data_IF_254489979369
#
_entry.id   IF_254489979369
#
_cell.length_a   1.000
_cell.length_b   1.000
_cell.length_c   1.000
_cell.angle_alpha   90.00
_cell.angle_beta   90.00
_cell.angle_gamma   90.00
#
_symmetry.space_group_name_H-M   'P 1'
#
loop_
_entity.id
_entity.type
_entity.pdbx_description
1 polymer ?
#
# COMPACT_ATOMS: atom_id res chain seq x y z
N UNK A 1 -2.20 23.88 7.21
CA UNK A 1 -1.22 23.96 8.42
C UNK A 1 0.01 22.59 8.15
N UNK A 2 0.81 22.80 7.93
CA UNK A 2 2.05 23.82 7.65
C UNK A 2 2.99 23.64 6.19
N UNK A 3 2.74 24.55 5.34
CA UNK A 3 3.80 25.12 4.47
C UNK A 3 5.27 25.05 5.03
N UNK A 4 6.19 24.80 3.82
CA UNK A 4 7.67 24.86 4.23
C UNK A 4 7.97 25.32 2.45
N UNK A 5 8.36 26.36 1.86
CA UNK A 5 9.03 27.67 2.01
C UNK A 5 10.65 27.02 1.53
N UNK A 6 11.20 27.27 0.67
CA UNK A 6 12.10 26.97 0.26
C UNK A 6 12.75 28.39 0.17
N UNK A 7 13.51 28.65 1.11
CA UNK A 7 14.64 29.73 1.00
C UNK A 7 16.05 29.45 0.21
N UNK A 8 15.77 30.15 -0.70
CA UNK A 8 16.91 30.03 -1.75
C UNK A 8 17.80 31.66 -1.10
N UNK A 9 19.38 31.33 -0.45
CA UNK A 9 20.15 32.13 -0.65
C UNK A 9 21.30 31.94 -0.87
N UNK A 10 21.48 32.63 -2.37
CA UNK A 10 22.48 32.62 -3.10
C UNK A 10 23.46 33.89 -3.05
N UNK A 11 25.06 32.75 -2.66
CA UNK A 11 26.03 33.91 -2.33
C UNK A 11 27.30 32.93 -2.48
N UNK A 12 28.14 33.32 -2.80
CA UNK A 12 28.87 32.26 -4.18
C UNK A 12 30.51 31.88 -3.82
N UNK A 13 31.27 31.31 -4.85
CA UNK A 13 32.67 30.54 -5.24
C UNK A 13 33.10 30.12 -3.98
N UNK A 14 34.02 28.96 -4.39
CA UNK A 14 35.09 28.51 -4.43
C UNK A 14 35.80 28.14 -2.99
N UNK A 15 35.77 26.89 -2.81
CA UNK A 15 36.68 26.16 -2.62
C UNK A 15 36.68 24.42 -3.10
N UNK A 16 37.28 23.86 -4.12
CA UNK A 16 37.44 22.46 -4.43
C UNK A 16 37.15 21.44 -3.17
N UNK A 17 36.66 20.85 -2.38
CA UNK A 17 36.97 19.58 -2.20
C UNK A 17 35.75 18.11 -1.97
N UNK A 18 35.67 17.64 -2.65
CA UNK A 18 34.39 16.74 -3.02
C UNK A 18 34.89 15.79 -1.30
N UNK A 19 33.86 16.40 -0.56
CA UNK A 19 33.88 15.39 0.79
C UNK A 19 32.15 14.58 0.39
N UNK A 20 32.11 13.42 -0.03
CA UNK A 20 31.51 12.54 0.24
C UNK A 20 30.38 12.67 1.47
N UNK A 21 30.09 13.74 1.83
CA UNK A 21 28.98 12.97 2.96
C UNK A 21 27.81 12.31 2.86
N UNK A 22 29.02 11.01 3.21
CA UNK A 22 28.05 9.59 3.35
C UNK A 22 27.28 10.48 4.70
N UNK A 23 25.95 10.63 4.36
CA UNK A 23 24.96 10.16 5.64
C UNK A 23 24.84 8.79 5.88
N UNK A 24 25.32 8.62 6.91
CA UNK A 24 25.23 7.26 7.88
C UNK A 24 23.72 7.01 7.79
N UNK A 25 22.86 6.48 7.18
CA UNK A 25 21.65 5.81 7.48
C UNK A 25 21.75 4.88 8.56
N UNK A 26 21.08 5.46 9.69
CA UNK A 26 20.42 4.75 10.65
C UNK A 26 19.70 3.08 10.46
N UNK A 27 20.40 2.59 10.16
CA UNK A 27 19.81 1.16 9.86
C UNK A 27 19.01 0.98 11.35
N UNK A 28 17.73 1.48 11.96
CA UNK A 28 16.78 0.86 12.89
C UNK A 28 17.20 -0.57 12.63
N UNK A 29 18.03 -1.38 13.09
CA UNK A 29 18.19 -2.92 13.33
C UNK A 29 16.94 -3.10 14.50
N UNK A 30 15.70 -3.06 14.04
CA UNK A 30 14.38 -3.93 14.67
C UNK A 30 15.24 -5.04 14.79
N UNK A 31 15.57 -5.93 15.93
CA UNK A 31 15.59 -7.25 16.36
C UNK A 31 14.31 -7.73 16.00
N UNK A 32 13.58 -8.95 15.23
CA UNK A 32 12.96 -9.55 14.82
C UNK A 32 12.47 -10.56 16.09
N UNK A 33 11.57 -10.17 16.93
CA UNK A 33 11.35 -10.57 17.78
C UNK A 33 10.09 -11.82 16.61
N UNK A 34 10.74 -12.70 16.73
CA UNK A 34 9.64 -13.89 15.46
C UNK A 34 8.20 -14.55 16.51
N UNK A 35 7.20 -13.56 16.15
CA UNK A 35 6.40 -14.18 16.43
C UNK A 35 5.98 -15.31 15.73
N UNK A 36 5.86 -16.63 16.09
CA UNK A 36 5.96 -18.33 15.79
C UNK A 36 4.31 -18.21 15.05
N UNK A 37 3.80 -17.38 15.07
CA UNK A 37 2.13 -17.47 14.25
C UNK A 37 2.14 -16.95 13.03
N UNK A 38 3.26 -15.75 12.88
CA UNK A 38 2.81 -15.38 11.20
C UNK A 38 3.68 -15.68 10.40
N UNK A 39 4.10 -16.99 10.07
CA UNK A 39 5.00 -17.68 9.22
C UNK A 39 4.76 -17.38 7.91
N UNK A 40 5.97 -15.75 7.67
CA UNK A 40 6.24 -15.28 6.34
C UNK A 40 5.59 -14.94 5.41
N UNK A 41 4.98 -14.05 5.12
CA UNK A 41 4.21 -13.11 4.26
C UNK A 41 5.43 -12.76 3.64
N UNK A 42 5.85 -12.30 2.14
CA UNK A 42 6.02 -11.43 1.55
C UNK A 42 5.63 -10.78 0.55
N UNK A 43 6.14 -9.25 0.43
CA UNK A 43 5.50 -8.54 -0.32
C UNK A 43 5.78 -9.18 -1.97
N UNK A 44 6.10 -10.04 -2.30
CA UNK A 44 6.42 -10.79 -3.67
C UNK A 44 4.80 -11.45 -3.93
N UNK A 45 4.73 -11.86 -2.61
CA UNK A 45 3.00 -13.11 -2.92
C UNK A 45 2.06 -12.74 -3.07
N UNK A 46 1.86 -11.29 -2.72
CA UNK A 46 0.69 -10.55 -3.48
C UNK A 46 1.00 -9.93 -5.09
N UNK A 47 0.36 -10.29 -5.94
CA UNK A 47 0.17 -8.88 -7.38
C UNK A 47 -0.56 -7.76 -7.28
N UNK A 48 -0.22 -6.56 -6.94
CA UNK A 48 -1.03 -5.95 -7.38
C UNK A 48 -0.96 -5.45 -9.07
N UNK A 49 -1.95 -5.90 -9.73
CA UNK A 49 -1.97 -5.18 -10.92
C UNK A 49 -2.09 -3.72 -11.16
N UNK A 50 -1.14 -3.70 -12.03
CA UNK A 50 -1.54 -2.06 -12.62
C UNK A 50 -2.65 -2.08 -13.51
N UNK A 51 -2.64 -0.36 -13.67
CA UNK A 51 -3.32 0.09 -14.89
C UNK A 51 -3.48 -0.54 -16.43
N UNK A 52 -4.47 -0.85 -17.05
CA UNK A 52 -4.25 -0.94 -18.51
C UNK A 52 -5.31 -0.85 -18.94
N UNK A 53 -5.83 0.89 -19.46
CA UNK A 53 -6.46 1.53 -20.51
C UNK A 53 -6.96 2.51 -18.82
N UNK A 54 -8.26 2.64 -19.72
CA UNK A 54 -8.86 4.34 -18.71
C UNK A 54 -10.02 3.77 -17.38
N UNK A 55 -10.25 2.55 -18.00
CA UNK A 55 -11.16 1.59 -16.71
C UNK A 55 -10.29 1.18 -15.49
N UNK A 56 -9.36 0.51 -15.50
CA UNK A 56 -8.44 0.47 -14.30
C UNK A 56 -7.65 1.37 -13.95
N UNK A 57 -7.11 1.09 -12.63
CA UNK A 57 -6.21 1.78 -11.89
C UNK A 57 -5.63 1.56 -11.08
N UNK A 58 -4.48 2.22 -10.87
CA UNK A 58 -3.26 1.77 -10.09
C UNK A 58 -3.75 1.24 -8.52
N UNK A 59 -3.28 0.02 -8.52
CA UNK A 59 -3.32 -0.45 -7.00
C UNK A 59 -2.35 -0.42 -6.21
N UNK A 60 -2.46 0.47 -5.39
CA UNK A 60 -0.87 0.42 -4.31
C UNK A 60 -1.25 -0.42 -2.85
N UNK A 61 0.06 -0.81 -2.87
CA UNK A 61 0.01 -1.71 -0.87
C UNK A 61 1.11 -1.26 -0.03
N UNK A 62 0.66 -0.42 1.44
CA UNK A 62 1.35 -0.17 2.25
C UNK A 62 1.49 -1.47 3.28
N UNK A 63 2.88 -2.00 3.08
CA UNK A 63 3.03 -2.59 4.36
C UNK A 63 3.59 -2.85 5.80
N UNK A 64 3.03 -3.21 6.86
CA UNK A 64 2.88 -2.70 7.76
C UNK A 64 3.46 -3.98 8.94
N UNK A 65 3.16 -3.69 10.05
CA UNK A 65 3.38 -4.76 11.34
C UNK A 65 2.33 -4.47 12.31
N UNK A 66 1.86 -5.43 12.90
CA UNK A 66 0.80 -5.61 14.06
C UNK A 66 1.51 -5.15 15.35
N UNK A 67 0.80 -5.11 16.47
CA UNK A 67 1.11 -5.41 17.49
C UNK A 67 1.85 -6.83 17.75
N UNK A 68 1.47 -7.73 17.48
CA UNK A 68 2.05 -9.08 17.94
C UNK A 68 2.90 -9.53 16.56
N UNK A 69 3.74 -8.71 16.35
CA UNK A 69 4.71 -8.78 15.03
C UNK A 69 4.44 -8.98 13.45
N UNK A 70 2.80 -9.57 13.34
CA UNK A 70 2.70 -10.19 12.17
C UNK A 70 2.68 -9.12 10.93
N UNK A 71 3.55 -9.53 9.66
CA UNK A 71 2.98 -8.60 8.50
C UNK A 71 1.48 -8.29 8.03
N UNK A 72 1.25 -6.61 8.04
CA UNK A 72 0.27 -6.26 7.40
C UNK A 72 -0.03 -5.49 6.34
N UNK A 73 -0.57 -5.38 5.52
CA UNK A 73 -0.75 -4.72 4.10
C UNK A 73 -2.50 -4.43 4.12
N UNK A 74 -1.92 -3.03 3.63
CA UNK A 74 -3.09 -2.39 3.47
C UNK A 74 -3.25 -1.81 1.53
N UNK A 75 -4.37 -2.63 0.66
CA UNK A 75 -4.32 -2.29 -0.78
C UNK A 75 -5.05 -1.28 -0.41
N UNK A 76 -4.76 -0.19 -1.57
CA UNK A 76 -5.19 0.86 -1.49
C UNK A 76 -5.64 1.15 -3.26
N UNK A 77 -7.11 1.29 -3.73
CA UNK A 77 -7.60 2.00 -4.79
C UNK A 77 -7.77 3.21 -4.65
N UNK A 78 -7.76 4.23 -6.10
CA UNK A 78 -7.52 5.42 -5.78
C UNK A 78 -7.84 5.83 -6.97
N UNK A 79 -9.57 6.26 -6.98
CA UNK A 79 -9.82 6.46 -8.69
C UNK A 79 -9.96 8.10 -9.03
N UNK A 80 -10.23 7.80 -10.02
CA UNK A 80 -10.35 9.67 -10.58
C UNK A 80 -11.59 10.36 -9.75
N UNK A 81 -11.59 11.67 -10.31
CA UNK A 81 -12.38 12.57 -9.84
C UNK A 81 -13.70 12.38 -11.04
N UNK A 82 -14.86 12.23 -10.01
CA UNK A 82 -16.13 11.80 -10.87
C UNK A 82 -16.40 10.28 -10.92
N UNK A 83 -15.21 9.35 -10.31
CA UNK A 83 -15.25 8.00 -10.41
C UNK A 83 -15.53 7.17 -9.22
N UNK A 84 -16.38 6.10 -9.14
CA UNK A 84 -16.10 5.25 -7.90
C UNK A 84 -14.66 4.30 -7.89
N UNK A 85 -14.37 4.45 -7.04
CA UNK A 85 -13.28 2.83 -6.97
C UNK A 85 -13.82 1.30 -6.32
N UNK A 86 -13.42 0.48 -7.59
CA UNK A 86 -13.94 -0.96 -7.11
C UNK A 86 -12.87 -1.90 -7.14
N UNK A 87 -12.58 -2.00 -5.74
CA UNK A 87 -10.96 -3.18 -5.79
C UNK A 87 -12.07 -4.63 -5.79
N UNK A 88 -10.73 -5.53 -6.52
CA UNK A 88 -10.97 -6.75 -6.81
C UNK A 88 -10.16 -7.99 -6.52
N UNK A 89 -9.96 -9.00 -5.46
CA UNK A 89 -9.44 -9.89 -5.02
C UNK A 89 -9.20 -11.26 -6.07
N UNK A 90 -7.95 -11.81 -6.84
CA UNK A 90 -8.40 -13.06 -7.47
C UNK A 90 -8.50 -13.05 -8.52
N UNK A 91 -8.41 -12.32 -9.16
CA UNK A 91 -9.75 -11.91 -10.56
C UNK A 91 -10.59 -12.74 -10.17
N UNK A 92 -11.81 -12.47 -10.90
CA UNK A 92 -13.15 -12.33 -11.24
C UNK A 92 -13.89 -13.20 -9.46
N UNK A 93 -13.14 -12.79 -8.33
CA UNK A 93 -13.62 -13.44 -7.26
C UNK A 93 -14.43 -12.71 -6.53
N UNK A 94 -14.64 -11.09 -6.71
CA UNK A 94 -15.25 -10.08 -6.00
C UNK A 94 -14.28 -9.45 -5.37
N UNK A 95 -14.75 -8.22 -4.67
CA UNK A 95 -14.01 -7.61 -4.17
C UNK A 95 -14.33 -7.27 -2.44
N UNK A 96 -13.22 -6.42 -1.45
CA UNK A 96 -13.59 -6.39 -0.43
C UNK A 96 -15.31 -5.66 -0.30
N UNK A 97 -15.64 -5.85 1.12
CA UNK A 97 -16.69 -5.27 1.76
C UNK A 97 -17.03 -3.93 1.12
N UNK A 98 -15.69 -2.70 1.47
CA UNK A 98 -16.00 -1.62 1.42
C UNK A 98 -15.85 -0.96 0.12
N UNK A 99 -16.39 -1.75 -0.78
CA UNK A 99 -16.32 -1.31 -2.11
C UNK A 99 -18.42 -1.58 -2.09
N UNK A 100 -18.95 -1.94 -1.34
CA UNK A 100 -20.19 -1.44 -0.95
C UNK A 100 -20.43 -0.14 -1.07
N UNK A 101 -19.74 0.61 -0.36
CA UNK A 101 -19.69 2.22 0.04
C UNK A 101 -19.60 3.32 -1.38
N UNK A 102 -19.31 2.77 -2.15
CA UNK A 102 -19.35 3.55 -3.54
C UNK A 102 -18.32 4.55 -3.84
N UNK A 103 -17.11 4.18 -2.89
CA UNK A 103 -15.80 5.01 -2.60
C UNK A 103 -14.86 5.26 -3.69
N UNK A 104 -14.35 6.71 -3.98
CA UNK A 104 -13.40 7.33 -4.51
C UNK A 104 -12.33 6.42 -3.88
N UNK A 105 -11.75 6.06 -2.46
CA UNK A 105 -10.75 5.35 -2.26
C UNK A 105 -11.74 4.03 -1.48
N UNK A 106 -10.70 3.05 -1.60
CA UNK A 106 -10.72 2.22 -1.06
C UNK A 106 -10.00 1.50 -0.73
N UNK A 107 -9.78 1.10 1.24
CA UNK A 107 -8.51 0.67 1.46
C UNK A 107 -9.15 -0.80 2.13
N UNK A 108 -8.23 -1.57 1.47
CA UNK A 108 -8.41 -2.91 2.34
C UNK A 108 -7.54 -3.38 3.06
N UNK A 109 -7.44 -4.01 4.16
CA UNK A 109 -6.70 -4.39 5.25
C UNK A 109 -6.60 -5.62 5.16
N UNK A 110 -5.07 -6.33 4.67
CA UNK A 110 -5.35 -7.56 4.88
C UNK A 110 -4.02 -8.01 6.10
N UNK A 111 -4.44 -9.43 6.27
CA UNK A 111 -3.18 -9.88 7.65
C UNK A 111 -2.41 -10.97 6.99
N UNK A 112 -1.45 -11.02 7.42
CA UNK A 112 -0.54 -12.25 7.46
C UNK A 112 -1.25 -13.43 8.49
N UNK A 113 -1.43 -14.57 7.42
CA UNK A 113 -1.64 -15.36 8.74
C UNK A 113 -1.55 -16.63 7.75
N UNK A 114 -0.50 -17.73 8.43
CA UNK A 114 0.31 -18.85 7.85
C UNK A 114 0.86 -19.31 6.81
N UNK A 115 1.65 -17.72 6.42
CA UNK A 115 1.99 -17.33 5.69
C UNK A 115 1.33 -16.86 4.38
N UNK A 116 -0.04 -16.70 4.66
CA UNK A 116 -1.02 -16.44 3.00
C UNK A 116 -1.31 -14.69 3.66
N UNK A 117 -2.13 -14.28 2.59
CA UNK A 117 -2.63 -12.44 2.89
C UNK A 117 -4.05 -13.07 3.10
N UNK A 118 -4.37 -12.76 4.12
CA UNK A 118 -5.78 -13.00 4.30
C UNK A 118 -6.70 -11.68 4.35
N UNK A 119 -7.85 -11.19 3.45
CA UNK A 119 -8.45 -10.29 4.08
C UNK A 119 -9.91 -10.89 4.70
N UNK A 120 -10.09 -10.12 6.44
CA UNK A 120 -10.98 -10.86 7.28
C UNK A 120 -12.21 -9.35 7.52
N UNK A 121 -13.35 -9.97 7.19
CA UNK A 121 -14.31 -9.06 6.93
C UNK A 121 -15.82 -9.54 7.23
N UNK A 122 -16.97 -8.81 8.60
CA UNK A 122 -17.57 -9.50 8.80
C UNK A 122 -17.49 -11.40 9.13
N UNK A 123 -16.40 -11.57 10.14
CA UNK A 123 -16.37 -12.95 10.38
C UNK A 123 -16.27 -13.94 9.38
N UNK A 124 -15.46 -13.18 7.70
CA UNK A 124 -15.56 -14.53 6.55
C UNK A 124 -14.06 -13.83 6.21
N UNK A 125 -13.34 -15.17 6.39
CA UNK A 125 -11.58 -14.89 5.30
C UNK A 125 -11.21 -15.30 4.48
N UNK A 126 -10.68 -14.68 3.44
CA UNK A 126 -10.68 -14.87 2.52
C UNK A 126 -8.74 -14.89 1.99
N UNK A 127 -8.29 -15.91 1.60
CA UNK A 127 -6.87 -15.77 0.88
C UNK A 127 -7.08 -14.88 0.11
N UNK A 128 -5.76 -13.77 -0.02
CA UNK A 128 -5.65 -12.95 -2.00
C UNK A 128 -4.57 -13.00 -1.85
N UNK A 129 -4.19 -13.21 -3.34
CA UNK A 129 -2.69 -13.37 -3.52
C UNK A 129 -2.99 -12.82 -5.31
N UNK A 130 -3.80 -12.23 -5.40
CA UNK A 130 -3.53 -10.45 -6.36
C UNK A 130 -4.62 -9.80 -6.10
N UNK A 131 -4.51 -8.86 -6.35
CA UNK A 131 -5.57 -7.41 -5.97
C UNK A 131 -5.49 -6.41 -7.37
N UNK A 132 -6.67 -6.01 -7.72
CA UNK A 132 -6.92 -5.29 -8.76
C UNK A 132 -7.79 -3.98 -8.94
N UNK A 133 -7.75 -3.16 -9.59
CA UNK A 133 -9.20 -1.97 -9.28
C UNK A 133 -9.28 -1.39 -10.66
N UNK A 134 -10.64 -1.10 -10.44
CA UNK A 134 -11.28 -0.34 -11.76
C UNK A 134 -11.73 0.53 -10.97
N UNK A 135 -12.40 1.25 -11.93
CA UNK A 135 -13.14 3.10 -11.87
C UNK A 135 -14.18 2.95 -12.10
N UNK A 136 -15.46 3.01 -12.16
CA UNK A 136 -16.96 3.39 -12.97
C UNK A 136 -17.09 4.87 -12.89
N UNK A 137 -17.36 5.67 -13.53
CA UNK A 137 -17.90 6.82 -13.46
C UNK A 137 -19.18 7.26 -12.73
N UNK A 138 -19.35 8.10 -11.63
CA UNK A 138 -20.32 8.31 -10.52
C UNK A 138 -21.25 8.45 -11.59
N UNK A 139 -22.25 8.78 -11.84
CA UNK A 139 -24.09 8.60 -12.10
C UNK A 139 -24.20 9.90 -11.08
N UNK A 140 -23.64 10.90 -10.97
CA UNK A 140 -24.10 12.37 -10.19
C UNK A 140 -25.66 12.33 -9.99
#
# INVERSE_FOLDING_TARGET
MNSNLIIYLVFPISFLNYRVFSCAATTSTTTPTTSTDCTTCTQGQITFQQASGTIQINTSGIFGTDSNGCLTLTATCTADAGYYAFMQFNVNQGGPAENSNMGRTINAPLSCINGNWVYTSGGVSRIVTSVSCNQAPDAG
#
